data_IF_173208949434
#
_entry.id   IF_173208949434
#
_cell.length_a   1.000
_cell.length_b   1.000
_cell.length_c   1.000
_cell.angle_alpha   90.00
_cell.angle_beta   90.00
_cell.angle_gamma   90.00
#
_symmetry.space_group_name_H-M   'P 1'
#
loop_
_entity.id
_entity.type
_entity.pdbx_description
1 polymer ?
#
# COMPACT_ATOMS: atom_id res chain seq x y z
N UNK A 1 -2.32 25.34 14.50
CA UNK A 1 -1.09 24.83 13.46
C UNK A 1 -0.64 23.49 12.80
N UNK A 2 -0.96 22.44 14.56
CA UNK A 2 -0.33 21.17 13.68
C UNK A 2 -1.37 20.70 13.52
N UNK A 3 -2.80 21.04 13.47
CA UNK A 3 -3.50 20.17 12.69
C UNK A 3 -3.70 20.25 11.35
N UNK A 4 -3.07 21.78 11.30
CA UNK A 4 -2.74 22.14 9.94
C UNK A 4 -2.11 21.44 9.15
N UNK A 5 -0.87 21.47 9.75
CA UNK A 5 0.45 20.65 9.51
C UNK A 5 0.04 18.67 9.25
N UNK A 6 -1.18 18.41 9.83
CA UNK A 6 -1.29 16.95 10.18
C UNK A 6 -2.36 16.72 8.72
N UNK A 7 -2.89 18.03 8.54
CA UNK A 7 -3.62 18.05 7.07
C UNK A 7 -3.17 18.31 5.81
N UNK A 8 -1.98 19.17 6.05
CA UNK A 8 -1.37 18.66 4.58
C UNK A 8 -0.62 17.51 4.39
N UNK A 9 -0.33 16.84 5.38
CA UNK A 9 1.07 15.47 5.28
C UNK A 9 -0.53 14.25 4.90
N UNK A 10 -1.89 14.61 4.94
CA UNK A 10 -3.05 13.56 4.23
C UNK A 10 -3.21 13.81 3.19
N UNK A 11 -2.90 15.04 2.81
CA UNK A 11 -3.58 15.48 1.12
C UNK A 11 -2.23 15.18 0.69
N UNK A 12 -0.88 15.70 0.74
CA UNK A 12 0.62 14.99 0.58
C UNK A 12 0.20 13.09 0.69
N UNK A 13 -0.49 12.59 1.22
CA UNK A 13 0.01 10.69 1.28
C UNK A 13 -1.42 10.61 0.59
N UNK A 14 -2.32 11.21 0.45
CA UNK A 14 -3.73 10.77 -0.98
C UNK A 14 -2.85 11.27 -2.52
N UNK A 15 -2.40 12.66 -2.24
CA UNK A 15 -1.48 12.27 -3.90
C UNK A 15 -1.00 11.65 -4.01
N UNK A 16 -0.06 11.14 -3.28
CA UNK A 16 1.36 9.49 -2.98
C UNK A 16 0.68 9.05 -3.44
N UNK A 17 -0.44 8.33 -2.69
CA UNK A 17 -0.78 7.07 -2.79
C UNK A 17 -1.89 6.77 -4.45
N UNK A 18 -2.40 8.09 -4.87
CA UNK A 18 -2.74 8.17 -6.29
C UNK A 18 -1.88 8.13 -7.26
N UNK A 19 -0.57 8.55 -6.61
CA UNK A 19 0.77 8.24 -7.71
C UNK A 19 1.43 6.86 -7.90
N UNK A 20 1.25 6.37 -6.93
CA UNK A 20 1.81 5.03 -6.30
C UNK A 20 0.57 4.28 -7.48
N UNK A 21 -0.70 4.15 -7.25
CA UNK A 21 -1.82 3.35 -7.51
C UNK A 21 -0.92 3.97 -9.37
N UNK A 22 -1.16 4.65 -9.99
CA UNK A 22 -0.82 4.95 -11.31
C UNK A 22 0.35 4.13 -12.03
N UNK A 23 1.45 4.62 -10.93
CA UNK A 23 2.73 3.89 -11.24
C UNK A 23 3.26 2.07 -11.41
N UNK A 24 1.60 1.86 -10.27
CA UNK A 24 1.86 0.07 -10.77
C UNK A 24 1.04 -0.20 -11.83
N UNK A 25 -0.19 0.30 -12.08
CA UNK A 25 -0.96 0.04 -13.77
C UNK A 25 0.53 0.26 -14.63
N UNK A 26 0.83 1.19 -14.49
CA UNK A 26 1.91 1.67 -15.67
C UNK A 26 2.90 0.49 -15.45
N UNK A 27 3.39 -0.02 -14.77
CA UNK A 27 4.60 -1.36 -14.33
C UNK A 27 4.05 -2.15 -15.04
N UNK A 28 2.67 -2.62 -14.58
CA UNK A 28 1.96 -3.36 -15.46
C UNK A 28 2.14 -3.46 -16.75
N UNK A 29 1.48 -2.50 -18.04
CA UNK A 29 1.16 -2.24 -19.39
C UNK A 29 2.91 -2.63 -19.72
N UNK A 30 3.92 -1.61 -18.88
CA UNK A 30 5.16 -1.38 -19.50
C UNK A 30 6.44 -2.23 -19.57
N UNK A 31 6.27 -2.75 -18.11
CA UNK A 31 7.23 -3.32 -17.57
C UNK A 31 8.06 -2.89 -16.81
N UNK A 32 8.97 -3.41 -16.41
CA UNK A 32 9.92 -2.77 -14.91
C UNK A 32 10.65 -0.89 -15.22
N UNK A 33 10.74 -0.69 -16.71
CA UNK A 33 11.06 0.48 -17.00
C UNK A 33 10.26 1.28 -16.91
N UNK A 34 9.46 2.27 -16.15
CA UNK A 34 8.95 3.12 -16.08
C UNK A 34 9.33 4.52 -16.68
N UNK A 35 9.16 5.17 -17.84
CA UNK A 35 10.16 6.03 -17.87
C UNK A 35 10.23 7.62 -17.03
N UNK A 36 9.08 7.50 -16.04
CA UNK A 36 8.90 8.62 -15.88
C UNK A 36 8.57 8.38 -13.95
N UNK A 37 8.76 7.47 -13.34
CA UNK A 37 8.51 6.94 -12.11
C UNK A 37 9.98 6.13 -11.66
N UNK A 38 10.70 5.82 -12.04
CA UNK A 38 12.04 5.55 -11.77
C UNK A 38 12.47 4.40 -10.74
N UNK A 39 12.35 3.31 -10.77
CA UNK A 39 12.58 2.41 -10.10
C UNK A 39 11.21 1.20 -10.33
N UNK A 40 11.29 0.28 -9.40
CA UNK A 40 10.78 -1.12 -9.37
C UNK A 40 9.34 -0.71 -8.07
N UNK A 41 8.43 -0.41 -8.36
CA UNK A 41 7.49 -0.20 -7.57
C UNK A 41 6.88 -1.42 -6.85
N UNK A 42 6.43 -2.41 -7.88
CA UNK A 42 5.84 -3.20 -7.60
C UNK A 42 6.71 -4.89 -6.16
N UNK A 43 8.27 -4.69 -7.07
CA UNK A 43 9.29 -5.14 -6.45
C UNK A 43 9.27 -4.64 -5.14
N UNK A 44 9.27 -3.54 -4.78
CA UNK A 44 9.59 -2.43 -3.46
C UNK A 44 8.39 -3.16 -2.68
N UNK A 45 6.90 -3.14 -3.37
CA UNK A 45 6.06 -3.41 -2.37
C UNK A 45 6.08 -4.57 -1.89
N UNK A 46 6.32 -5.49 -2.82
CA UNK A 46 6.24 -6.85 -2.55
C UNK A 46 7.41 -7.68 -1.53
N UNK A 47 8.79 -6.68 -1.80
CA UNK A 47 9.70 -6.95 -0.81
C UNK A 47 9.05 -6.91 0.41
N UNK A 48 8.96 -5.46 1.27
CA UNK A 48 7.91 -5.10 1.82
C UNK A 48 7.17 -6.49 3.01
N UNK A 49 6.16 -6.87 2.02
CA UNK A 49 5.04 -7.55 2.04
C UNK A 49 5.85 -9.11 2.72
N UNK A 50 7.01 -9.56 1.45
CA UNK A 50 7.61 -10.88 1.79
C UNK A 50 8.13 -10.54 3.36
N UNK A 51 8.88 -9.69 3.26
CA UNK A 51 9.57 -9.46 4.84
C UNK A 51 8.66 -9.91 6.08
N UNK A 52 7.71 -8.85 6.19
CA UNK A 52 6.00 -8.77 7.26
C UNK A 52 5.66 -10.29 6.82
N UNK A 53 5.98 -11.04 6.32
CA UNK A 53 4.95 -12.38 5.94
C UNK A 53 6.44 -13.90 6.71
N UNK A 54 7.69 -13.16 6.29
CA UNK A 54 8.74 -14.29 6.88
C UNK A 54 8.59 -13.67 8.78
N UNK A 55 7.85 -12.85 9.45
CA UNK A 55 8.36 -12.40 10.30
C UNK A 55 6.19 -12.82 10.77
N UNK A 56 5.23 -13.59 9.90
CA UNK A 56 4.97 -14.03 10.38
C UNK A 56 3.69 -13.32 10.91
N UNK A 57 3.83 -11.91 10.55
CA UNK A 57 3.08 -10.67 10.58
C UNK A 57 1.89 -10.53 9.60
N UNK A 58 2.01 -10.79 8.52
CA UNK A 58 0.57 -10.83 7.44
C UNK A 58 -0.15 -11.95 8.02
N UNK A 59 0.29 -12.95 8.61
CA UNK A 59 -0.36 -14.10 8.76
C UNK A 59 -1.40 -13.44 9.73
N UNK A 60 -0.81 -12.87 11.28
CA UNK A 60 -1.98 -11.99 12.31
C UNK A 60 -2.74 -11.47 11.96
N UNK A 61 -2.31 -10.54 10.42
CA UNK A 61 -3.12 -9.36 10.06
C UNK A 61 -4.23 -10.27 9.20
N UNK A 62 -3.80 -11.15 8.72
CA UNK A 62 -5.08 -12.19 7.72
C UNK A 62 -6.17 -12.68 8.94
N UNK A 63 -5.35 -13.35 10.35
CA UNK A 63 -6.58 -13.41 11.03
C UNK A 63 -7.58 -12.51 11.91
N UNK A 64 -7.01 -11.04 11.77
CA UNK A 64 -7.77 -10.12 12.71
C UNK A 64 -8.44 -9.55 11.20
N UNK A 65 -8.35 -9.73 9.42
CA UNK A 65 -9.67 -9.42 8.70
C UNK A 65 -10.59 -10.74 8.54
N UNK A 66 -10.22 -11.53 8.96
CA UNK A 66 -11.49 -12.91 8.80
C UNK A 66 -12.31 -12.78 10.17
N UNK A 67 -11.74 -12.19 10.92
CA UNK A 67 -12.40 -11.80 12.17
C UNK A 67 -13.32 -11.08 12.33
N UNK A 68 -12.42 -9.56 11.51
CA UNK A 68 -13.76 -8.48 11.13
C UNK A 68 -14.81 -8.77 9.92
N UNK A 69 -14.42 -9.28 9.07
CA UNK A 69 -15.31 -9.85 8.65
C UNK A 69 -16.69 -11.03 8.68
N UNK A 70 -15.97 -12.03 9.52
CA UNK A 70 -17.20 -13.15 10.30
C UNK A 70 -17.95 -12.05 11.47
N UNK A 71 -16.94 -10.85 12.55
CA UNK A 71 -18.30 -10.04 12.92
C UNK A 71 -18.88 -9.02 12.40
N UNK A 72 -18.65 -8.77 11.32
CA UNK A 72 -18.86 -7.53 10.73
C UNK A 72 -20.29 -7.69 9.89
N UNK A 73 -20.47 -8.80 9.81
CA UNK A 73 -21.35 -9.67 8.62
C UNK A 73 -22.96 -10.21 9.89
N UNK A 74 -22.43 -10.01 11.05
CA UNK A 74 -23.79 -10.27 12.18
C UNK A 74 -24.31 -8.52 12.76
N UNK A 75 -23.88 -7.70 11.85
CA UNK A 75 -24.77 -6.75 11.95
C UNK A 75 -26.14 -5.99 10.55
#
# INVERSE_FOLDING_TARGET
MFDQLIGYVKKFTEAGVALLAFGIVMQIIFGKAVPFVGGDIIGNITAIVATLGAQGLVGLAAVGVIYAIFTGQQR
#
